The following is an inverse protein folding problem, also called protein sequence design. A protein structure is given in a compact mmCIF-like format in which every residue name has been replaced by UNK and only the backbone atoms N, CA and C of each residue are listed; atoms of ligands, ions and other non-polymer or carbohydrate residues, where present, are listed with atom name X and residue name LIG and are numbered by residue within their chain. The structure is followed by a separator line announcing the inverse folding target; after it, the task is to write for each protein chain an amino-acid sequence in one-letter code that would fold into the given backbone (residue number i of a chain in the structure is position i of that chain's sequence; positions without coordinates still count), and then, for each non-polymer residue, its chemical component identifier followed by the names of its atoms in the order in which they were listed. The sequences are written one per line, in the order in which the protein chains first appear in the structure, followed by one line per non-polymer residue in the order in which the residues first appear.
data_IF_549996995086
#
_entry.id   IF_549996995086
#
_cell.length_a   1.000
_cell.length_b   1.000
_cell.length_c   1.000
_cell.angle_alpha   90.00
_cell.angle_beta   90.00
_cell.angle_gamma   90.00
#
_symmetry.space_group_name_H-M   'P 1'
#
loop_
_entity.id
_entity.type
_entity.pdbx_description
1 polymer ?
#
# COMPACT_ATOMS: atom_id res chain seq x y z
N UNK A 1 -6.67 2.51 2.54
CA UNK A 1 -6.52 3.04 1.59
C UNK A 1 -5.95 4.94 2.46
N UNK A 2 -4.21 5.26 1.98
CA UNK A 2 -3.50 5.95 1.87
C UNK A 2 -3.44 7.09 0.75
N UNK A 3 -3.90 8.15 1.15
CA UNK A 3 -3.22 9.25 -0.29
C UNK A 3 -3.24 10.88 0.42
N UNK A 4 -2.33 11.52 -0.19
CA UNK A 4 -1.92 12.77 -0.26
C UNK A 4 -1.86 12.89 1.80
N UNK A 5 -0.74 12.04 2.18
CA UNK A 5 -0.50 11.88 3.78
C UNK A 5 1.07 12.07 3.82
N UNK A 6 1.42 12.75 4.53
CA UNK A 6 2.87 12.77 4.99
C UNK A 6 2.98 12.57 6.45
N UNK A 7 4.32 11.67 6.76
CA UNK A 7 4.69 11.07 7.87
C UNK A 7 3.72 10.47 8.87
N UNK A 8 3.22 9.38 8.63
CA UNK A 8 2.29 8.18 9.16
C UNK A 8 2.64 6.93 9.31
N UNK A 9 2.36 6.25 10.30
CA UNK A 9 2.45 5.15 10.59
C UNK A 9 1.09 4.26 11.00
N UNK A 10 1.81 3.25 10.42
CA UNK A 10 0.49 1.99 10.24
C UNK A 10 1.23 1.18 11.00
N UNK A 11 0.75 0.40 12.11
CA UNK A 11 1.10 -0.32 13.03
C UNK A 11 0.70 -1.44 13.91
N UNK A 12 0.92 -2.57 13.43
CA UNK A 12 0.42 -3.67 14.62
C UNK A 12 -1.23 -4.31 13.77
N UNK A 13 -1.24 -3.88 13.04
CA UNK A 13 -2.91 -4.57 12.40
C UNK A 13 -3.23 -5.88 11.92
N UNK A 14 -4.22 -6.25 12.05
CA UNK A 14 -4.97 -7.61 11.56
C UNK A 14 -5.93 -7.32 10.17
N UNK A 15 -5.76 -7.31 8.91
CA UNK A 15 -6.29 -6.40 8.40
C UNK A 15 -6.91 -8.17 7.05
N UNK A 16 -8.16 -7.77 6.61
CA UNK A 16 -8.56 -9.68 6.16
C UNK A 16 -9.82 -8.60 5.07
N UNK A 17 -9.47 -8.71 3.96
CA UNK A 17 -10.44 -7.12 3.09
C UNK A 17 -11.06 -8.97 1.45
N UNK A 18 -11.48 -8.08 0.20
CA UNK A 18 -11.37 -8.76 -0.43
C UNK A 18 -10.51 -7.58 -1.89
N UNK A 19 -10.12 -7.25 -1.07
CA UNK A 19 -8.65 -6.17 -1.98
C UNK A 19 -7.42 -5.96 -1.23
N UNK A 20 -6.70 -5.02 -1.55
CA UNK A 20 -5.42 -4.74 -0.75
C UNK A 20 -5.85 -4.28 0.74
N UNK A 21 -5.16 -5.12 1.53
CA UNK A 21 -5.07 -4.65 2.80
C UNK A 21 -4.83 -3.15 3.55
N UNK A 22 -3.71 -2.62 2.29
CA UNK A 22 -3.44 -1.41 2.49
C UNK A 22 -2.70 -0.64 1.00
N UNK A 23 -3.45 0.23 0.43
CA UNK A 23 -3.37 0.72 -0.58
C UNK A 23 -2.68 2.26 -0.25
N UNK A 24 -1.56 2.45 -0.82
CA UNK A 24 -0.49 3.66 -1.28
C UNK A 24 -0.61 4.53 -2.03
N UNK A 25 -1.32 5.61 -2.06
CA UNK A 25 -1.59 5.89 -3.20
C UNK A 25 -0.79 7.84 -3.81
N UNK A 26 -0.83 8.60 -4.80
CA UNK A 26 -0.07 9.92 -5.24
C UNK A 26 -0.25 11.08 -3.91
N UNK A 27 0.51 11.56 -3.44
CA UNK A 27 0.83 12.41 -2.64
C UNK A 27 0.85 11.79 -1.30
N UNK A 28 1.66 10.78 -1.22
CA UNK A 28 1.75 10.14 0.03
C UNK A 28 3.33 10.39 0.09
N UNK A 29 3.85 10.47 0.88
CA UNK A 29 5.50 10.50 1.64
C UNK A 29 5.59 10.36 3.45
N UNK A 30 6.45 9.76 3.55
CA UNK A 30 6.83 8.85 4.28
C UNK A 30 6.09 7.98 5.68
N UNK A 31 5.77 7.10 4.60
CA UNK A 31 4.45 6.25 5.15
C UNK A 31 5.17 5.03 6.02
N UNK A 32 5.33 4.72 6.76
CA UNK A 32 5.77 3.43 8.19
C UNK A 32 4.76 2.68 7.77
N UNK A 33 4.42 1.51 7.38
CA UNK A 33 3.55 -0.01 8.29
C UNK A 33 4.26 -0.92 8.73
N UNK A 34 3.76 -1.17 10.15
CA UNK A 34 5.18 -1.93 10.90
C UNK A 34 3.88 -3.38 11.33
N UNK A 35 4.61 -4.38 11.19
CA UNK A 35 4.05 -5.48 11.85
C UNK A 35 2.48 -6.10 11.36
N UNK A 36 2.44 -5.96 10.19
CA UNK A 36 0.91 -5.81 9.50
C UNK A 36 0.37 -7.07 9.21
N UNK A 37 -0.90 -7.63 9.63
CA UNK A 37 -0.96 -9.21 9.16
C UNK A 37 -1.81 -8.95 8.27
N UNK A 38 -1.91 -9.53 6.75
CA UNK A 38 -2.76 -9.15 6.02
C UNK A 38 -2.87 -10.44 5.17
N UNK A 39 -4.63 -10.38 5.17
CA UNK A 39 -5.27 -12.12 4.65
C UNK A 39 -6.38 -11.74 5.01
N UNK A 40 -7.33 -12.69 4.28
CA UNK A 40 -7.29 -12.46 2.30
C UNK A 40 -7.43 -11.44 2.37
N UNK A 41 -7.06 -11.66 0.57
CA UNK A 41 -6.61 -10.08 0.04
C UNK A 41 -6.20 -9.81 -1.11
N UNK A 42 -5.77 -8.78 -1.60
CA UNK A 42 -4.50 -8.76 -2.47
C UNK A 42 -3.26 -8.26 -2.15
N UNK A 43 -2.90 -7.65 -0.80
CA UNK A 43 -1.84 -7.34 -0.16
C UNK A 43 -1.65 -6.52 0.20
N UNK A 44 -0.63 -5.78 0.33
CA UNK A 44 0.04 -4.40 0.49
C UNK A 44 0.78 -3.51 -1.15
N UNK A 45 -0.29 -2.92 -1.36
CA UNK A 45 -0.13 -2.43 -3.12
C UNK A 45 0.45 -0.70 -2.57
N UNK A 46 1.37 -0.31 -3.68
CA UNK A 46 1.30 1.23 -4.22
C UNK A 46 1.00 1.08 -5.32
N UNK A 47 -0.23 2.43 -5.26
CA UNK A 47 -0.85 2.71 -6.31
C UNK A 47 -2.21 1.79 -6.14
N UNK A 48 -3.48 2.02 -7.62
CA UNK A 48 -2.14 2.41 -8.81
C UNK A 48 -1.92 3.91 -9.07
N UNK A 49 -0.99 3.68 -9.57
CA UNK A 49 0.10 5.63 -9.77
C UNK A 49 -0.52 6.08 -11.23
N UNK A 50 -1.18 7.39 -11.31
CA UNK A 50 -0.76 7.57 -12.99
C UNK A 50 -2.12 7.73 -13.33
N UNK A 51 -2.89 7.37 -13.19
CA UNK A 51 -4.51 7.47 -14.23
C UNK A 51 -4.86 8.26 -14.91
N UNK A 52 -5.04 7.98 -15.96
CA UNK A 52 -5.53 8.94 -17.02
C UNK A 52 -4.02 10.03 -17.53
N UNK A 53 -3.16 9.22 -17.48
CA UNK A 53 -1.69 9.73 -18.08
C UNK A 53 -1.85 10.76 -17.16
N UNK A 54 -1.34 10.79 -15.74
CA UNK A 54 -1.35 11.68 -14.58
C UNK A 54 0.20 11.48 -14.01
N UNK A 55 0.53 12.79 -13.73
CA UNK A 55 2.09 12.90 -13.09
C UNK A 55 1.53 11.44 -11.42
N UNK A 56 2.04 11.09 -10.77
CA UNK A 56 1.88 10.29 -9.61
C UNK A 56 2.78 10.59 -8.64
N UNK A 57 3.75 10.77 -7.92
CA UNK A 57 4.72 10.65 -6.38
C UNK A 57 4.01 9.98 -5.20
N UNK A 58 5.08 8.93 -4.91
CA UNK A 58 4.99 8.68 -3.83
C UNK A 58 6.85 8.18 -3.59
N UNK A 59 7.05 8.85 -1.83
CA UNK A 59 8.50 8.39 -1.70
C UNK A 59 8.55 7.88 -0.47
N UNK A 60 9.84 7.71 0.40
CA UNK A 60 9.48 7.32 1.68
C UNK A 60 9.14 6.20 2.38
N UNK A 61 8.39 5.03 1.49
CA UNK A 61 7.84 3.98 2.21
C UNK A 61 8.52 3.08 2.48
N UNK A 62 8.19 2.63 3.90
CA UNK A 62 8.69 1.70 4.61
C UNK A 62 7.92 0.59 5.01
N UNK A 63 7.76 -0.97 4.47
CA UNK A 63 6.91 -1.50 5.06
C UNK A 63 7.46 -2.80 5.67
N UNK A 64 7.72 -3.07 7.34
CA UNK A 64 8.31 -4.11 7.96
C UNK A 64 7.69 -4.98 8.33
N UNK A 65 8.30 -6.36 8.61
CA UNK A 65 7.04 -6.60 9.47
C UNK A 65 5.92 -7.61 9.25
N UNK A 66 5.91 -7.03 7.74
CA UNK A 66 4.13 -7.68 7.39
C UNK A 66 4.15 -9.33 7.37
N UNK A 67 3.01 -9.82 7.55
CA UNK A 67 2.50 -11.36 7.07
C UNK A 67 1.72 -11.61 6.62
N UNK A 68 1.80 -12.47 5.64
CA UNK A 68 0.79 -12.47 4.04
C UNK A 68 0.35 -13.79 4.19
N UNK A 69 -1.36 -13.74 3.97
CA UNK A 69 -1.86 -15.24 4.52
C UNK A 69 -3.14 -15.32 3.73
N UNK A 70 -3.31 -16.15 2.73
CA UNK A 70 -4.16 -16.04 1.69
C UNK A 70 -4.81 -14.92 0.90
N UNK A 71 -3.49 -14.21 0.49
CA UNK A 71 -3.67 -12.89 -0.31
C UNK A 71 -3.25 -13.16 -1.97
N UNK A 72 -3.97 -12.87 -2.95
CA UNK A 72 -3.54 -12.50 -4.24
C UNK A 72 -1.76 -12.52 -4.62
N UNK A 73 -1.39 -11.54 -3.51
CA UNK A 73 -0.35 -10.97 -4.22
C UNK A 73 0.48 -10.13 -2.22
N UNK A 74 1.74 -10.61 -2.14
CA UNK A 74 2.75 -10.56 -0.71
C UNK A 74 2.59 -8.85 -0.90
N UNK A 75 3.43 -7.81 -1.40
CA UNK A 75 3.49 -6.81 -1.58
C UNK A 75 3.70 -6.38 -2.94
N UNK A 76 2.95 -5.16 -3.76
CA UNK A 76 3.10 -4.92 -4.99
C UNK A 76 3.05 -3.66 -5.49
N UNK A 77 3.46 -3.18 -6.77
CA UNK A 77 3.60 -1.52 -6.95
C UNK A 77 2.57 -1.48 -8.22
N UNK A 78 1.87 -0.83 -8.43
CA UNK A 78 0.75 -0.40 -9.53
C UNK A 78 1.16 0.49 -10.37
N UNK A 79 1.28 0.64 -11.34
CA UNK A 79 1.27 1.78 -12.22
C UNK A 79 0.56 2.13 -13.42
N UNK A 80 -0.04 2.82 -14.42
CA UNK A 80 -1.11 2.84 -15.53
C UNK A 80 0.22 2.74 -16.78
N UNK A 81 -0.33 2.21 -17.62
CA UNK A 81 0.61 2.47 -18.80
C UNK A 81 0.73 3.74 -19.26
N UNK A 82 2.02 4.43 -19.84
CA UNK A 82 2.00 5.81 -20.27
C UNK A 82 1.86 5.72 -21.83
#
# INVERSE_FOLDING_TARGET
HVANTHNIQISSATIGTGDDCISITSGSQKVHATDITCGPGHGISIGSLGSGNSEAHVSDINVYGAKFYGTTNGLRIKTWQG
#
